data_IF_474907235615
#
_entry.id   IF_474907235615
#
_cell.length_a   1.000
_cell.length_b   1.000
_cell.length_c   1.000
_cell.angle_alpha   90.00
_cell.angle_beta   90.00
_cell.angle_gamma   90.00
#
_symmetry.space_group_name_H-M   'P 1'
#
loop_
_entity.id
_entity.type
_entity.pdbx_description
1 polymer ?
#
# COMPACT_ATOMS: atom_id res chain seq x y z
N UNK A 1 -1.09 14.95 28.30
CA UNK A 1 -0.22 15.10 26.79
C UNK A 1 1.05 14.81 27.06
N UNK A 2 2.09 13.64 26.66
CA UNK A 2 3.04 13.32 26.48
C UNK A 2 3.25 13.31 24.77
N UNK A 3 4.24 14.59 24.48
CA UNK A 3 4.78 14.32 23.29
C UNK A 3 5.76 13.20 22.73
N UNK A 4 5.31 12.35 21.73
CA UNK A 4 5.86 11.23 21.11
C UNK A 4 7.34 11.46 20.56
N UNK A 5 8.24 11.45 21.25
CA UNK A 5 9.48 11.61 20.62
C UNK A 5 9.88 11.25 19.41
N UNK A 6 10.39 12.39 18.15
CA UNK A 6 10.74 12.36 17.13
C UNK A 6 11.66 10.82 17.05
N UNK A 7 11.60 10.01 16.28
CA UNK A 7 11.60 8.92 15.70
C UNK A 7 13.30 8.75 15.53
N UNK A 8 14.01 7.61 16.77
CA UNK A 8 15.18 7.09 15.94
C UNK A 8 15.32 6.29 14.74
N UNK A 9 16.44 7.01 13.86
CA UNK A 9 16.29 6.37 12.57
C UNK A 9 17.58 5.67 12.88
N UNK A 10 17.23 4.34 13.36
CA UNK A 10 17.79 2.31 13.26
C UNK A 10 16.88 1.30 12.98
N UNK A 11 17.19 0.96 11.95
CA UNK A 11 16.08 -0.05 10.97
C UNK A 11 16.83 -1.46 11.54
N UNK A 12 16.88 -1.93 12.96
CA UNK A 12 17.64 -3.46 13.19
C UNK A 12 17.70 -3.97 11.89
N UNK A 13 18.83 -4.46 11.46
CA UNK A 13 18.81 -5.36 10.06
C UNK A 13 19.24 -4.60 8.67
N UNK A 14 20.37 -4.41 8.25
CA UNK A 14 20.83 -3.10 7.29
C UNK A 14 20.30 -3.76 6.09
N UNK A 15 19.37 -4.48 5.34
CA UNK A 15 18.50 -4.91 4.16
C UNK A 15 17.01 -4.53 4.28
N UNK A 16 16.81 -4.04 5.46
CA UNK A 16 15.21 -3.43 5.90
C UNK A 16 15.58 -2.06 4.72
N UNK A 17 16.90 -1.13 5.34
CA UNK A 17 16.85 0.17 5.28
C UNK A 17 17.60 0.23 3.11
N UNK A 18 18.27 -0.60 2.82
CA UNK A 18 18.85 -0.79 1.49
C UNK A 18 17.43 -0.94 0.52
N UNK A 19 16.23 -2.06 0.84
CA UNK A 19 15.03 -1.75 0.11
C UNK A 19 14.38 -1.20 0.08
N UNK A 20 14.38 -0.36 1.04
CA UNK A 20 13.08 1.51 1.24
C UNK A 20 14.26 1.93 0.34
N UNK A 21 15.27 2.67 0.18
CA UNK A 21 15.91 3.14 -0.41
C UNK A 21 16.10 2.96 -2.22
N UNK A 22 15.86 1.58 -2.22
CA UNK A 22 16.07 0.85 -4.01
C UNK A 22 14.63 0.96 -4.57
N UNK A 23 13.53 0.91 -3.59
CA UNK A 23 11.70 1.49 -4.07
C UNK A 23 11.70 2.66 -4.25
N UNK A 24 12.33 3.83 -3.61
CA UNK A 24 12.31 5.14 -3.29
C UNK A 24 13.05 5.33 -4.89
N UNK A 25 14.37 5.15 -4.83
CA UNK A 25 14.93 5.64 -6.22
C UNK A 25 14.57 5.04 -7.47
N UNK A 26 14.09 4.44 -7.47
CA UNK A 26 13.04 3.45 -8.16
C UNK A 26 12.08 4.33 -9.11
N UNK A 27 11.00 5.03 -7.93
CA UNK A 27 10.13 6.09 -8.30
C UNK A 27 10.65 7.75 -8.56
N UNK A 28 11.97 8.00 -8.08
CA UNK A 28 12.56 8.81 -8.55
C UNK A 28 13.40 9.03 -10.16
N UNK A 29 13.69 7.26 -10.24
CA UNK A 29 14.11 7.21 -11.93
C UNK A 29 12.82 7.42 -12.71
N UNK A 30 11.84 6.98 -12.37
CA UNK A 30 10.06 7.27 -12.92
C UNK A 30 10.11 8.59 -13.34
N UNK A 31 10.22 9.42 -12.47
CA UNK A 31 9.52 10.57 -12.55
C UNK A 31 11.20 11.48 -13.18
N UNK A 32 12.30 11.23 -13.07
CA UNK A 32 13.24 11.99 -13.85
C UNK A 32 13.53 11.45 -15.02
N UNK A 33 12.96 10.50 -15.88
CA UNK A 33 12.73 10.08 -17.33
C UNK A 33 11.34 10.06 -17.49
N UNK A 34 10.66 11.07 -16.78
CA UNK A 34 8.99 11.00 -17.38
C UNK A 34 8.47 9.76 -17.99
N UNK A 35 8.48 9.06 -17.11
CA UNK A 35 7.92 7.44 -16.59
C UNK A 35 6.64 7.59 -15.86
N UNK A 36 6.28 6.86 -15.99
CA UNK A 36 4.24 6.79 -14.70
C UNK A 36 4.52 5.66 -14.21
N UNK A 37 4.02 6.42 -12.91
CA UNK A 37 3.97 5.71 -10.97
C UNK A 37 2.46 4.53 -11.70
N UNK A 38 2.94 3.23 -10.71
CA UNK A 38 2.13 2.33 -10.78
C UNK A 38 0.83 2.68 -10.07
N UNK A 39 0.16 2.09 -10.80
CA UNK A 39 -1.50 1.90 -10.00
C UNK A 39 -2.15 3.26 -9.95
N UNK A 40 -1.72 4.29 -11.24
CA UNK A 40 -1.95 5.46 -11.38
C UNK A 40 -2.41 5.83 -12.72
N UNK A 41 -3.14 6.16 -13.08
CA UNK A 41 -3.08 6.46 -15.12
C UNK A 41 -1.97 7.17 -15.15
N UNK A 42 -1.58 6.90 -16.70
CA UNK A 42 -0.25 7.24 -17.22
C UNK A 42 -0.06 8.61 -17.23
N UNK A 43 -0.21 9.47 -16.26
CA UNK A 43 0.26 10.89 -16.03
C UNK A 43 1.89 10.76 -15.48
N UNK A 44 2.60 11.93 -15.82
CA UNK A 44 4.14 12.15 -15.47
C UNK A 44 3.97 12.56 -13.87
N UNK A 45 5.14 11.66 -13.17
CA UNK A 45 5.22 12.10 -11.15
C UNK A 45 5.81 13.64 -11.77
N UNK A 46 5.58 13.99 -11.02
CA UNK A 46 5.61 15.88 -10.67
C UNK A 46 6.65 16.25 -9.70
N UNK A 47 6.20 15.35 -9.04
CA UNK A 47 6.86 15.53 -7.02
C UNK A 47 7.00 14.01 -6.46
N UNK A 48 7.84 13.79 -5.81
CA UNK A 48 8.51 12.85 -4.66
C UNK A 48 8.46 13.31 -3.35
N UNK A 49 7.91 12.82 -2.71
CA UNK A 49 8.55 13.27 -0.93
C UNK A 49 8.46 12.18 -0.10
N UNK A 50 9.75 12.22 0.18
CA UNK A 50 10.23 11.20 1.28
C UNK A 50 10.26 11.76 2.67
N UNK A 51 9.62 10.76 3.17
CA UNK A 51 9.34 10.77 4.54
C UNK A 51 8.06 12.16 4.40
N UNK A 52 6.48 11.32 4.77
CA UNK A 52 5.40 12.05 4.77
C UNK A 52 5.30 12.05 6.16
N UNK A 53 5.89 11.59 7.23
CA UNK A 53 5.28 12.37 8.62
C UNK A 53 5.17 13.82 8.86
N UNK A 54 6.50 14.27 9.12
CA UNK A 54 6.12 15.97 8.77
C UNK A 54 4.90 16.51 8.59
N UNK A 55 4.27 16.56 6.97
CA UNK A 55 3.27 16.82 6.34
C UNK A 55 1.83 16.10 6.98
N UNK A 56 2.00 15.47 7.92
CA UNK A 56 1.05 15.25 8.81
C UNK A 56 0.26 13.89 7.81
N UNK A 57 0.76 13.10 7.27
CA UNK A 57 0.73 11.79 6.88
C UNK A 57 0.85 11.16 7.37
N UNK A 58 0.12 9.55 7.71
CA UNK A 58 0.84 8.59 8.75
C UNK A 58 1.55 7.40 8.05
N UNK A 59 1.07 7.23 6.45
CA UNK A 59 1.85 6.89 5.46
C UNK A 59 2.74 7.79 5.48
N UNK A 60 4.11 6.83 5.53
CA UNK A 60 5.36 7.94 5.77
C UNK A 60 6.46 7.81 5.01
N UNK A 61 6.64 5.99 4.06
CA UNK A 61 7.64 6.25 3.47
C UNK A 61 8.18 6.42 2.01
N UNK A 62 7.26 7.24 1.60
CA UNK A 62 6.46 8.08 0.64
C UNK A 62 5.34 8.38 -0.44
N UNK A 63 5.30 9.75 -0.83
CA UNK A 63 4.40 10.23 -1.53
C UNK A 63 4.39 10.59 -3.08
N UNK A 64 3.71 10.17 -3.98
CA UNK A 64 4.20 10.44 -4.98
C UNK A 64 2.79 11.24 -5.88
N UNK A 65 3.03 12.64 -6.27
CA UNK A 65 2.21 13.34 -6.97
C UNK A 65 2.14 13.04 -8.78
N UNK A 66 1.15 13.01 -9.32
CA UNK A 66 1.08 12.70 -10.53
C UNK A 66 0.39 14.14 -11.08
N UNK A 67 0.79 14.60 -12.26
CA UNK A 67 -0.27 15.91 -13.18
C UNK A 67 -0.86 15.46 -14.44
N UNK A 68 -1.64 15.33 -14.34
CA UNK A 68 -2.06 15.85 -15.86
C UNK A 68 -1.63 16.13 -16.98
N UNK A 69 -0.58 16.73 -18.07
CA UNK A 69 -0.44 18.08 -18.51
C UNK A 69 -1.42 19.01 -18.78
N UNK A 70 -2.52 18.56 -19.62
CA UNK A 70 -3.32 19.57 -20.24
C UNK A 70 -4.55 19.84 -19.38
N UNK A 71 -4.39 18.90 -18.37
CA UNK A 71 -5.96 19.95 -17.44
C UNK A 71 -5.81 19.95 -16.09
N UNK A 72 -4.07 19.64 -15.70
CA UNK A 72 -3.28 19.72 -14.77
C UNK A 72 -4.37 19.37 -13.31
N UNK A 73 -5.26 17.74 -13.74
CA UNK A 73 -5.48 17.16 -12.72
C UNK A 73 -4.54 16.74 -11.94
N UNK A 74 -4.38 16.86 -10.71
CA UNK A 74 -3.35 15.83 -9.69
C UNK A 74 -3.84 14.76 -8.92
N UNK A 75 -3.58 13.86 -8.86
CA UNK A 75 -3.82 12.35 -8.01
C UNK A 75 -2.35 12.22 -7.39
N UNK A 76 -2.43 11.45 -6.45
CA UNK A 76 -1.52 10.90 -5.48
C UNK A 76 -1.24 9.36 -4.72
N UNK A 77 -0.15 8.82 -4.89
CA UNK A 77 0.11 7.64 -4.51
C UNK A 77 0.58 7.86 -2.98
N UNK A 78 0.17 7.15 -1.78
CA UNK A 78 0.66 7.14 -0.25
C UNK A 78 1.15 5.96 0.02
N UNK A 79 2.86 5.98 0.38
CA UNK A 79 3.14 4.35 0.20
C UNK A 79 4.00 3.77 0.92
N UNK A 80 3.78 3.00 1.36
CA UNK A 80 4.33 2.41 2.71
C UNK A 80 5.35 0.95 2.09
N UNK A 81 6.53 0.87 2.63
CA UNK A 81 7.23 -0.18 1.91
C UNK A 81 7.58 -0.97 3.54
N UNK A 82 7.00 -2.08 3.44
CA UNK A 82 7.67 -3.43 3.81
C UNK A 82 8.41 -4.05 3.15
N UNK A 83 9.80 -4.56 3.52
CA UNK A 83 10.70 -5.72 2.82
C UNK A 83 10.15 -6.90 3.26
N UNK A 84 9.84 -6.87 4.57
CA UNK A 84 9.34 -8.41 4.76
C UNK A 84 7.97 -7.75 5.60
N UNK A 85 6.69 -8.53 5.55
CA UNK A 85 5.30 -8.75 6.08
C UNK A 85 4.55 -9.82 6.25
N UNK A 86 3.92 -9.99 7.01
CA UNK A 86 3.19 -11.30 6.93
C UNK A 86 1.38 -10.68 6.75
N UNK A 87 0.50 -11.27 5.67
CA UNK A 87 -0.40 -10.63 5.80
C UNK A 87 -1.71 -12.12 6.76
N UNK A 88 -1.32 -11.85 8.03
CA UNK A 88 -2.28 -12.33 9.49
C UNK A 88 -2.57 -11.66 10.48
N UNK A 89 -3.49 -12.09 11.12
CA UNK A 89 -4.39 -11.35 12.04
C UNK A 89 -2.96 -11.18 13.44
N UNK A 90 -2.41 -11.99 13.48
CA UNK A 90 -1.46 -11.15 14.59
C UNK A 90 0.04 -11.12 14.14
N UNK A 91 0.02 -10.24 13.06
CA UNK A 91 1.49 -9.73 12.07
C UNK A 91 0.95 -8.19 12.90
N UNK A 92 1.87 -7.66 13.68
CA UNK A 92 1.75 -6.28 14.39
C UNK A 92 1.81 -5.28 13.13
N UNK A 93 2.94 -5.86 12.58
CA UNK A 93 3.86 -5.03 10.97
C UNK A 93 2.76 -4.44 10.44
N UNK A 94 1.62 -5.41 9.69
CA UNK A 94 0.46 -5.40 8.95
C UNK A 94 -0.56 -4.92 9.91
N UNK A 95 -0.48 -5.14 10.99
CA UNK A 95 -1.89 -4.08 11.72
C UNK A 95 -1.37 -2.56 11.66
N UNK A 96 -0.38 -2.23 11.62
CA UNK A 96 0.22 -0.91 12.11
C UNK A 96 0.01 -0.08 10.49
N UNK A 97 0.13 -1.03 9.05
CA UNK A 97 0.36 -0.70 7.95
C UNK A 97 -1.11 -0.35 7.80
N UNK A 98 -2.31 -0.72 8.15
CA UNK A 98 -3.36 -0.82 8.15
C UNK A 98 -3.76 0.31 8.85
N UNK A 99 -3.33 0.58 9.73
CA UNK A 99 -3.72 1.55 10.62
C UNK A 99 -3.67 3.24 9.68
N UNK A 100 -2.31 2.83 9.57
CA UNK A 100 -1.62 4.09 8.86
C UNK A 100 -2.47 4.44 7.61
N UNK A 101 -2.91 3.59 6.97
CA UNK A 101 -3.42 3.38 5.62
C UNK A 101 -5.08 3.85 5.82
N UNK A 102 -5.83 3.67 7.01
CA UNK A 102 -7.12 3.67 7.55
C UNK A 102 -7.02 4.81 7.84
N UNK A 103 -6.52 5.76 8.61
CA UNK A 103 -6.41 6.84 9.23
C UNK A 103 -6.19 7.98 8.43
N UNK A 104 -5.17 7.56 6.80
CA UNK A 104 -4.98 8.57 5.88
C UNK A 104 -6.07 8.46 4.79
N UNK A 105 -6.48 7.45 4.59
CA UNK A 105 -8.08 6.83 3.80
C UNK A 105 -9.13 8.00 4.52
N UNK A 106 -9.07 8.46 5.79
CA UNK A 106 -10.41 8.98 6.08
C UNK A 106 -9.95 10.43 6.63
N UNK A 107 -8.97 10.60 6.28
CA UNK A 107 -8.20 11.99 6.69
C UNK A 107 -8.81 13.25 5.36
N UNK A 108 -9.83 13.59 4.88
CA UNK A 108 -10.18 14.27 3.30
C UNK A 108 -9.20 15.46 3.42
N UNK A 109 -8.67 15.91 4.12
CA UNK A 109 -7.46 16.63 4.14
C UNK A 109 -6.39 16.88 3.17
N UNK A 110 -6.04 15.12 3.25
CA UNK A 110 -4.89 14.60 2.98
C UNK A 110 -4.98 13.18 2.03
N UNK A 111 -6.42 12.87 1.87
CA UNK A 111 -6.68 11.83 0.97
C UNK A 111 -8.38 12.21 0.44
N UNK A 112 -8.00 11.72 -1.01
CA UNK A 112 -9.60 12.22 -2.11
C UNK A 112 -9.94 10.84 -2.56
N UNK A 113 -10.92 9.80 -2.19
CA UNK A 113 -11.39 8.90 -2.50
C UNK A 113 -12.18 8.49 -3.28
N UNK A 114 -12.26 10.09 -4.54
CA UNK A 114 -12.19 9.58 -6.11
C UNK A 114 -10.65 8.93 -6.94
N UNK A 115 -9.55 9.42 -6.38
CA UNK A 115 -8.88 9.96 -7.45
C UNK A 115 -7.28 9.38 -6.60
N UNK A 116 -6.97 9.54 -5.67
CA UNK A 116 -5.77 9.42 -4.78
C UNK A 116 -5.86 7.58 -4.21
N UNK A 117 -4.85 6.95 -3.91
CA UNK A 117 -4.70 5.49 -3.41
C UNK A 117 -3.70 5.50 -2.55
N UNK A 118 -3.71 4.33 -1.91
CA UNK A 118 -2.32 3.86 -0.98
C UNK A 118 -1.74 2.73 -0.95
N UNK A 119 -0.39 2.43 -1.28
CA UNK A 119 0.53 1.01 -1.74
C UNK A 119 0.99 0.61 -0.45
N UNK A 120 0.72 -0.33 -0.34
CA UNK A 120 1.92 -1.60 0.42
C UNK A 120 2.68 -1.65 -0.67
N UNK A 121 3.83 -1.83 -0.70
CA UNK A 121 5.19 -2.30 -1.28
C UNK A 121 5.77 -2.53 -0.50
N UNK A 122 5.72 -4.23 -0.65
CA UNK A 122 7.06 -5.19 -0.22
C UNK A 122 7.59 -6.21 -1.01
N UNK A 123 8.81 -6.68 -0.66
CA UNK A 123 9.79 -7.58 -0.81
C UNK A 123 9.08 -9.26 -1.16
N UNK A 124 9.64 -9.87 -1.69
CA UNK A 124 8.97 -11.40 -1.92
C UNK A 124 8.17 -11.25 -0.89
N UNK A 125 6.76 -11.53 -1.31
CA UNK A 125 5.55 -12.32 -0.54
C UNK A 125 5.58 -14.03 -0.72
N UNK A 126 5.06 -14.72 0.37
CA UNK A 126 4.45 -15.90 -0.36
C UNK A 126 3.87 -15.79 -1.17
N UNK A 127 3.69 -16.51 -2.44
CA UNK A 127 2.73 -16.52 -3.43
C UNK A 127 1.33 -16.46 -3.52
N UNK A 128 0.75 -17.84 -2.75
CA UNK A 128 -0.55 -17.79 -2.23
C UNK A 128 -0.86 -16.69 -1.58
N UNK A 129 -0.49 -15.62 -0.68
CA UNK A 129 -0.83 -14.86 -0.15
C UNK A 129 -1.09 -13.03 -0.86
N UNK A 130 0.17 -13.18 -1.45
CA UNK A 130 0.13 -12.16 -2.89
C UNK A 130 -0.94 -12.39 -3.73
N UNK A 131 -0.86 -13.54 -4.40
CA UNK A 131 -2.09 -13.84 -5.06
C UNK A 131 -3.82 -13.92 -4.55
N UNK A 132 -3.91 -14.06 -3.46
CA UNK A 132 -5.18 -14.08 -2.71
C UNK A 132 -5.69 -12.46 -2.78
N UNK A 133 -4.53 -11.81 -2.28
CA UNK A 133 -4.92 -10.34 -1.52
C UNK A 133 -4.87 -9.33 -2.86
N UNK A 134 -3.93 -9.58 -3.65
CA UNK A 134 -3.83 -8.84 -5.15
C UNK A 134 -5.42 -9.35 -5.94
N UNK A 135 -5.97 -10.42 -5.89
CA UNK A 135 -7.33 -10.96 -6.33
C UNK A 135 -8.21 -10.08 -5.22
N UNK A 136 -8.73 -10.24 -4.41
CA UNK A 136 -9.56 -9.44 -3.31
C UNK A 136 -9.44 -8.08 -3.77
N UNK A 137 -8.19 -7.09 -3.95
CA UNK A 137 -7.76 -5.72 -4.21
C UNK A 137 -8.76 -5.35 -5.62
N UNK A 138 -8.09 -6.58 -6.48
CA UNK A 138 -8.76 -6.17 -8.24
C UNK A 138 -10.33 -6.51 -7.92
N UNK A 139 -10.47 -7.41 -7.03
CA UNK A 139 -12.04 -7.98 -7.40
C UNK A 139 -13.02 -6.15 -6.77
N UNK A 140 -12.56 -5.86 -5.71
CA UNK A 140 -13.09 -4.64 -5.40
C UNK A 140 -12.71 -3.30 -6.20
N UNK A 141 -12.29 -3.20 -7.18
CA UNK A 141 -12.04 -2.46 -8.16
C UNK A 141 -12.75 -2.35 -9.37
N UNK A 142 -13.41 -3.87 -10.04
CA UNK A 142 -13.76 -4.20 -11.12
C UNK A 142 -14.86 -4.60 -10.75
N UNK A 143 -15.88 -4.73 -9.70
CA UNK A 143 -16.86 -5.47 -9.74
C UNK A 143 -18.16 -3.63 -9.30
N UNK A 144 -19.36 -4.02 -9.73
CA UNK A 144 -20.20 -2.85 -10.03
C UNK A 144 -20.18 -2.40 -8.45
N UNK A 145 -20.45 -3.17 -7.58
CA UNK A 145 -21.09 -2.90 -5.94
C UNK A 145 -20.40 -3.88 -4.57
N UNK A 146 -21.13 -3.73 -3.91
CA UNK A 146 -20.81 -4.40 -2.44
C UNK A 146 -21.32 -6.33 -2.61
N UNK A 147 -22.72 -6.03 -2.75
CA UNK A 147 -23.09 -7.22 -3.10
C UNK A 147 -22.57 -8.33 -4.39
N UNK A 148 -21.97 -7.65 -5.49
CA UNK A 148 -21.44 -7.82 -6.44
C UNK A 148 -19.78 -8.58 -5.99
N UNK A 149 -19.15 -7.74 -5.29
CA UNK A 149 -18.27 -8.08 -4.72
C UNK A 149 -17.86 -9.18 -3.65
N UNK A 150 -19.11 -9.15 -2.09
CA UNK A 150 -19.36 -10.41 -1.96
C UNK A 150 -19.60 -11.90 -2.28
N UNK A 151 -20.28 -11.25 -3.25
CA UNK A 151 -20.82 -12.55 -3.92
C UNK A 151 -19.93 -13.60 -4.47
N UNK A 152 -18.68 -12.66 -5.54
CA UNK A 152 -17.72 -12.90 -6.06
C UNK A 152 -16.28 -14.07 -4.64
N UNK A 153 -16.32 -13.56 -4.01
CA UNK A 153 -15.76 -13.91 -2.70
C UNK A 153 -16.23 -15.13 -1.70
N UNK A 154 -16.90 -15.10 -1.87
CA UNK A 154 -17.81 -16.17 -1.65
C UNK A 154 -18.30 -17.29 -2.26
N UNK A 155 -18.16 -16.99 -3.60
CA UNK A 155 -18.33 -18.15 -4.26
C UNK A 155 -17.25 -19.15 -4.95
N UNK A 156 -17.76 -20.69 -4.51
CA UNK A 156 -16.78 -21.48 -4.69
C UNK A 156 -16.25 -21.63 -6.55
N UNK A 157 -15.31 -21.86 -6.59
CA UNK A 157 -14.53 -21.68 -8.08
C UNK A 157 -14.09 -20.47 -9.00
N UNK A 158 -14.68 -19.26 -8.33
CA UNK A 158 -14.70 -18.14 -8.69
C UNK A 158 -13.31 -17.25 -7.92
N UNK A 159 -13.38 -17.56 -6.57
CA UNK A 159 -12.26 -16.87 -5.41
C UNK A 159 -11.21 -17.90 -5.61
N UNK A 160 -10.03 -17.45 -5.37
CA UNK A 160 -8.80 -18.00 -4.95
C UNK A 160 -8.70 -18.70 -3.28
N UNK A 161 -8.15 -19.81 -3.07
CA UNK A 161 -8.90 -20.95 -1.98
C UNK A 161 -8.06 -19.91 -0.44
N UNK A 162 -8.30 -19.14 -0.26
CA UNK A 162 -8.09 -18.62 0.71
C UNK A 162 -8.15 -16.92 0.59
N UNK A 163 -8.78 -16.50 -0.14
CA UNK A 163 -9.72 -15.09 -0.46
C UNK A 163 -10.14 -15.22 0.88
N UNK A 164 -11.12 -15.59 1.32
CA UNK A 164 -11.84 -15.19 2.04
C UNK A 164 -11.06 -15.04 3.73
N UNK A 165 -10.41 -16.01 3.71
CA UNK A 165 -9.69 -15.82 5.12
C UNK A 165 -8.85 -14.76 4.47
N UNK A 166 -8.24 -14.51 3.94
CA UNK A 166 -7.36 -12.99 3.73
C UNK A 166 -8.72 -11.27 4.09
N UNK A 167 -9.30 -12.15 3.37
CA UNK A 167 -10.48 -10.88 3.51
C UNK A 167 -10.81 -10.49 5.36
N UNK A 168 -11.09 -11.87 5.59
CA UNK A 168 -11.27 -11.75 7.32
C UNK A 168 -9.90 -11.20 8.18
N UNK A 169 -8.86 -11.68 6.94
CA UNK A 169 -7.53 -10.55 7.89
C UNK A 169 -7.78 -9.22 7.77
N UNK A 170 -7.83 -8.41 6.27
CA UNK A 170 -7.81 -7.20 6.39
C UNK A 170 -9.21 -6.66 7.33
N UNK A 171 -10.20 -7.39 7.12
CA UNK A 171 -11.46 -6.57 8.13
C UNK A 171 -10.76 -6.84 9.67
N UNK A 172 -10.31 -7.59 10.42
CA UNK A 172 -9.76 -7.65 11.59
C UNK A 172 -8.83 -6.36 11.52
N UNK A 173 -7.51 -6.18 10.95
CA UNK A 173 -7.15 -5.04 11.24
C UNK A 173 -7.54 -3.74 11.23
N UNK A 174 -9.00 -4.03 9.95
CA UNK A 174 -9.55 -2.27 10.40
C UNK A 174 -10.35 -2.02 10.71
N UNK A 175 -11.34 -3.14 11.43
CA UNK A 175 -11.72 -3.29 12.96
C UNK A 175 -10.95 -2.66 14.71
N UNK A 176 -9.50 -3.08 14.39
CA UNK A 176 -8.74 -2.37 15.36
C UNK A 176 -8.16 -0.94 15.07
N UNK A 177 -8.13 -0.67 13.39
CA UNK A 177 -7.91 0.90 13.34
C UNK A 177 -9.09 2.08 13.55
N UNK A 178 -10.40 0.82 13.70
CA UNK A 178 -11.40 1.87 13.61
C UNK A 178 -12.05 1.84 15.28
N UNK A 179 -11.49 2.20 16.05
CA UNK A 179 -11.55 1.95 17.60
C UNK A 179 -12.04 0.86 17.96
N UNK A 180 -12.08 -0.41 17.37
CA UNK A 180 -12.67 -1.83 17.64
C UNK A 180 -13.51 -1.73 16.95
N UNK A 181 -14.19 -0.83 16.31
CA UNK A 181 -15.77 -1.12 15.84
C UNK A 181 -15.79 -1.85 14.37
N UNK A 182 -16.59 -2.52 14.15
CA UNK A 182 -16.94 -3.37 12.67
C UNK A 182 -16.72 -2.08 11.73
N UNK A 183 -15.96 -2.22 10.56
CA UNK A 183 -16.50 -1.32 9.38
C UNK A 183 -17.49 -1.82 8.74
N UNK A 184 -18.03 -1.13 8.17
CA UNK A 184 -19.23 -1.73 6.89
C UNK A 184 -18.91 -2.01 5.95
N UNK A 185 -19.55 -2.82 5.22
CA UNK A 185 -19.18 -3.87 4.00
C UNK A 185 -18.97 -2.48 2.44
N UNK A 186 -19.64 -1.15 3.26
CA UNK A 186 -19.45 -0.12 2.16
C UNK A 186 -17.68 0.65 2.35
N UNK A 187 -17.41 0.47 3.02
CA UNK A 187 -16.61 1.21 4.03
C UNK A 187 -15.03 0.63 3.65
N UNK A 188 -15.31 -0.58 3.64
CA UNK A 188 -14.53 -1.79 3.26
C UNK A 188 -14.19 -1.96 2.18
N UNK A 189 -15.36 -2.10 1.53
CA UNK A 189 -14.94 -2.02 0.19
C UNK A 189 -14.67 -0.83 -0.84
N UNK A 190 -14.87 0.58 -0.24
CA UNK A 190 -14.24 1.47 -0.65
C UNK A 190 -12.93 1.65 -0.12
N UNK A 191 -12.37 1.33 0.96
CA UNK A 191 -11.14 0.49 1.37
C UNK A 191 -10.13 0.17 0.10
N UNK A 192 -10.65 -1.19 -0.03
CA UNK A 192 -10.05 -2.14 -0.94
C UNK A 192 -10.14 -1.70 -2.39
N UNK A 193 -10.78 -0.65 -2.73
CA UNK A 193 -10.66 -0.72 -3.81
C UNK A 193 -9.12 0.72 -4.28
N UNK A 194 -9.38 1.55 -3.00
CA UNK A 194 -7.81 2.31 -2.70
C UNK A 194 -7.02 1.90 -2.58
N UNK A 195 -6.40 0.69 -1.85
CA UNK A 195 -5.34 -0.50 -1.34
C UNK A 195 -5.17 -1.30 -2.74
N UNK A 196 -3.53 -0.80 -2.74
CA UNK A 196 -2.93 -1.62 -3.50
C UNK A 196 -1.67 -2.55 -2.65
N UNK A 197 -1.02 -3.14 -3.71
CA UNK A 197 -0.42 -4.29 -2.99
C UNK A 197 0.71 -4.37 -3.91
N UNK A 198 2.37 -3.81 -4.11
CA UNK A 198 2.79 -4.23 -4.85
C UNK A 198 4.18 -5.02 -4.57
N UNK A 199 4.42 -5.87 -5.56
CA UNK A 199 5.88 -6.50 -5.48
C UNK A 199 6.92 -6.04 -5.72
N UNK A 200 8.09 -5.84 -5.08
CA UNK A 200 9.29 -5.73 -5.54
C UNK A 200 10.47 -5.89 -5.18
N UNK A 201 11.20 -6.34 -6.38
CA UNK A 201 12.49 -7.80 -6.26
C UNK A 201 13.84 -6.74 -5.62
N UNK A 202 13.86 -5.86 -5.28
CA UNK A 202 15.28 -4.84 -5.18
C UNK A 202 16.21 -5.20 -3.83
N UNK A 203 16.05 -6.50 -3.78
CA UNK A 203 16.99 -6.58 -1.72
C UNK A 203 17.96 -7.87 -2.59
N UNK A 204 18.33 -8.14 -3.59
CA UNK A 204 19.72 -9.23 -3.51
C UNK A 204 20.58 -8.10 -3.97
N UNK A 205 21.45 -7.65 -3.63
CA UNK A 205 23.05 -7.55 -3.52
C UNK A 205 23.41 -8.86 -3.90
N UNK A 206 23.60 -9.53 -4.87
CA UNK A 206 24.46 -10.74 -5.05
C UNK A 206 25.71 -10.26 -6.39
N UNK A 207 26.58 -9.46 -5.89
CA UNK A 207 28.00 -8.98 -6.75
C UNK A 207 29.02 -10.01 -6.34
N UNK A 208 28.98 -11.45 -6.96
CA UNK A 208 30.80 -11.79 -7.05
C UNK A 208 31.58 -10.41 -8.04
N UNK A 209 32.47 -9.54 -6.66
CA UNK A 209 33.66 -9.78 -8.16
C UNK A 209 34.60 -10.26 -8.45
N UNK A 210 34.30 -11.33 -9.38
CA UNK A 210 35.02 -12.27 -10.02
C UNK A 210 36.34 -11.13 -10.35
N UNK A 211 37.67 -10.86 -9.95
CA UNK A 211 38.36 -10.51 -10.39
C UNK A 211 39.49 -11.49 -11.48
N UNK A 212 39.34 -11.00 -12.60
CA UNK A 212 39.90 -11.79 -13.75
C UNK A 212 41.18 -11.09 -13.66
#
# INVERSE_FOLDING_TARGET
MKDKQLSNPISTGGGGGHFEAHVQASFVILMLTGGVAPCLPPWPITEIKLQGRVDGFNTDDFIVLIEEPASKRKRKLLGQIKHRIKITQGDEIFSEVIRAAWSDFNNPKIFNKEKDIIALITGPLNATDFHNVQWLLNQARHTKDVEEFERQVTQANFSPSKSEEKLNVIKYHLKLANNNQEVSGKELYSFLNHFYLLGYDLGEEEGEMGSK
#
